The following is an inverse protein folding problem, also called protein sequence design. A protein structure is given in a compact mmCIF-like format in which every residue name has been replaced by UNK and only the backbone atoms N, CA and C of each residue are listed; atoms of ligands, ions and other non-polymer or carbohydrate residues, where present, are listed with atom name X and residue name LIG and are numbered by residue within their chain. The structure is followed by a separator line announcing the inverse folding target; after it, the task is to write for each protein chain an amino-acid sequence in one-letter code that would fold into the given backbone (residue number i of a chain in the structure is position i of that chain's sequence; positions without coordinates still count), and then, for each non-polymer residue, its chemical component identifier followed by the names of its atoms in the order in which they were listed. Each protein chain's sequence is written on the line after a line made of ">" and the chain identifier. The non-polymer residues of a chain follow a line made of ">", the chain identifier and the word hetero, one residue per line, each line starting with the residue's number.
data_IF_104743104540
#
_entry.id   IF_104743104540
#
_cell.length_a   1.000
_cell.length_b   1.000
_cell.length_c   1.000
_cell.angle_alpha   90.00
_cell.angle_beta   90.00
_cell.angle_gamma   90.00
#
_symmetry.space_group_name_H-M   'P 1'
#
loop_
_entity.id
_entity.type
_entity.pdbx_description
1 polymer ?
#
# COMPACT_ATOMS: atom_id res chain seq x y z
N UNK A 1 10.83 -29.24 1.42
CA UNK A 1 10.22 -28.07 1.67
C UNK A 1 9.09 -27.97 0.82
N UNK A 2 7.32 -28.52 1.43
CA UNK A 2 6.48 -28.20 1.03
C UNK A 2 5.78 -27.75 -0.28
N UNK A 3 5.05 -28.69 -0.85
CA UNK A 3 4.26 -28.13 -2.48
C UNK A 3 2.88 -27.50 -2.07
N UNK A 4 2.42 -27.47 -1.20
CA UNK A 4 1.49 -26.52 -0.29
C UNK A 4 2.03 -25.41 -0.10
N UNK A 5 2.94 -24.77 0.37
CA UNK A 5 3.75 -23.27 0.42
C UNK A 5 4.04 -22.89 -0.35
N UNK A 6 4.31 -23.26 -1.68
CA UNK A 6 4.43 -23.12 -3.15
C UNK A 6 3.03 -22.69 -3.91
N UNK A 7 2.32 -23.61 -3.59
CA UNK A 7 1.23 -23.12 -4.24
C UNK A 7 0.25 -22.22 -3.85
N UNK A 8 0.28 -21.78 -2.77
CA UNK A 8 -0.26 -20.57 -1.83
C UNK A 8 0.58 -19.22 -2.19
N UNK A 9 1.69 -19.51 -1.97
CA UNK A 9 2.99 -18.34 -2.65
C UNK A 9 2.42 -17.75 -3.90
N UNK A 10 2.09 -18.71 -5.46
CA UNK A 10 1.48 -18.74 -6.55
C UNK A 10 0.26 -17.77 -6.42
N UNK A 11 -0.67 -18.66 -5.91
CA UNK A 11 -2.12 -17.74 -5.06
C UNK A 11 -1.86 -15.75 -4.87
N UNK A 12 -1.23 -16.21 -3.83
CA UNK A 12 -0.79 -14.55 -3.59
C UNK A 12 -0.39 -13.70 -4.41
N UNK A 13 0.85 -14.00 -5.32
CA UNK A 13 0.65 -13.30 -6.35
C UNK A 13 0.10 -13.06 -7.40
N UNK A 14 -0.32 -14.23 -7.83
CA UNK A 14 -1.42 -13.82 -9.29
C UNK A 14 -2.32 -13.21 -8.37
N UNK A 15 -2.91 -12.70 -7.42
CA UNK A 15 -3.90 -12.13 -6.75
C UNK A 15 -3.44 -10.56 -6.80
N UNK A 16 -2.17 -10.37 -6.28
CA UNK A 16 -1.08 -9.20 -6.08
C UNK A 16 -1.45 -8.21 -7.79
N UNK A 17 -1.05 -9.42 -8.31
CA UNK A 17 -0.78 -9.09 -10.11
C UNK A 17 -2.12 -8.46 -10.44
N UNK A 18 -3.25 -8.71 -10.58
CA UNK A 18 -4.43 -8.84 -10.45
C UNK A 18 -5.04 -7.37 -9.89
N UNK A 19 -5.12 -7.51 -8.50
CA UNK A 19 -5.19 -6.32 -7.94
C UNK A 19 -4.34 -4.83 -8.39
N UNK A 20 -3.30 -5.29 -8.71
CA UNK A 20 -2.39 -3.92 -9.34
C UNK A 20 -2.71 -3.58 -10.72
N UNK A 21 -3.05 -4.46 -11.61
CA UNK A 21 -3.30 -4.05 -13.02
C UNK A 21 -4.76 -3.42 -12.55
N UNK A 22 -5.86 -3.86 -11.95
CA UNK A 22 -6.94 -2.94 -11.88
C UNK A 22 -7.27 -1.62 -11.24
N UNK A 23 -6.30 -1.56 -10.56
CA UNK A 23 -5.96 -0.12 -9.70
C UNK A 23 -5.28 0.68 -10.83
N UNK A 24 -4.26 -0.03 -11.04
CA UNK A 24 -3.75 0.88 -12.45
C UNK A 24 -4.60 1.18 -13.59
N UNK A 25 -5.33 0.74 -13.84
CA UNK A 25 -6.50 0.76 -14.68
C UNK A 25 -7.38 1.86 -14.72
N UNK A 26 -8.31 1.53 -13.14
CA UNK A 26 -9.50 2.56 -12.56
C UNK A 26 -9.12 3.76 -12.10
N UNK A 27 -7.76 3.78 -11.66
CA UNK A 27 -6.97 4.93 -10.72
C UNK A 27 -5.72 5.80 -11.82
N UNK A 28 -5.76 5.42 -13.01
CA UNK A 28 -5.11 5.95 -14.10
C UNK A 28 -4.48 7.30 -14.09
N UNK A 29 -5.97 8.23 -13.81
CA UNK A 29 -6.02 9.40 -13.72
C UNK A 29 -5.34 10.44 -12.82
N UNK A 30 -4.63 9.23 -11.11
CA UNK A 30 -4.44 9.51 -10.28
C UNK A 30 -3.10 9.23 -10.07
N UNK A 31 -2.77 7.72 -10.91
CA UNK A 31 -1.50 7.31 -11.33
C UNK A 31 -0.57 7.83 -11.87
N UNK A 32 0.54 8.15 -11.70
CA UNK A 32 1.45 8.83 -12.12
C UNK A 32 2.84 7.79 -12.71
N UNK A 33 3.40 6.87 -12.52
CA UNK A 33 3.91 5.78 -12.68
C UNK A 33 3.20 4.54 -12.21
N UNK A 34 2.64 3.74 -12.68
CA UNK A 34 1.80 1.93 -12.71
C UNK A 34 2.52 1.73 -11.33
N UNK A 35 1.53 1.31 -10.62
CA UNK A 35 1.78 0.25 -9.50
C UNK A 35 2.62 -1.30 -10.34
N UNK A 36 3.84 -1.88 -10.08
CA UNK A 36 4.24 -2.93 -10.37
C UNK A 36 4.90 -3.45 -8.72
N UNK A 37 4.75 -4.85 -9.12
CA UNK A 37 6.00 -5.36 -8.39
C UNK A 37 7.18 -5.40 -8.56
N UNK A 38 8.18 -5.23 -7.81
CA UNK A 38 9.48 -4.94 -7.96
C UNK A 38 10.32 -5.93 -6.97
N UNK A 39 9.71 -6.38 -5.86
CA UNK A 39 10.16 -7.82 -6.22
C UNK A 39 9.74 -8.94 -5.45
N UNK A 40 9.59 -10.30 -5.43
CA UNK A 40 8.74 -10.97 -4.76
C UNK A 40 8.11 -10.89 -4.36
N UNK A 41 7.64 -10.00 -3.44
CA UNK A 41 6.23 -10.00 -2.08
C UNK A 41 6.26 -7.87 -2.05
N UNK A 42 7.14 -7.60 -2.92
CA UNK A 42 6.79 -5.85 -2.77
C UNK A 42 6.23 -5.22 -4.08
N UNK A 43 5.59 -4.10 -3.99
CA UNK A 43 5.46 -3.52 -4.89
C UNK A 43 5.62 -1.83 -4.63
N UNK A 44 5.59 -1.28 -5.96
CA UNK A 44 5.94 0.19 -5.61
C UNK A 44 5.32 1.13 -6.80
N UNK A 45 4.34 2.10 -6.45
CA UNK A 45 3.88 2.74 -7.40
C UNK A 45 3.92 4.31 -7.10
N UNK A 46 3.57 5.27 -8.64
CA UNK A 46 3.78 6.95 -7.90
C UNK A 46 2.55 7.58 -8.33
N UNK A 47 1.86 7.96 -7.35
CA UNK A 47 0.43 8.70 -7.43
C UNK A 47 0.81 10.34 -7.21
N UNK A 48 0.15 11.15 -8.31
CA UNK A 48 -0.11 12.63 -7.78
C UNK A 48 -0.81 12.88 -6.22
N UNK A 49 -0.06 14.21 -5.56
CA UNK A 49 0.33 14.78 -4.36
C UNK A 49 -2.37 14.41 -4.51
N UNK A 50 -2.62 15.07 -4.96
CA UNK A 50 -4.23 15.54 -5.15
C UNK A 50 -5.35 14.34 -5.81
N UNK A 51 -4.07 13.22 -5.63
CA UNK A 51 -5.03 11.44 -5.73
C UNK A 51 -5.65 11.46 -4.51
N UNK A 52 -6.99 10.77 -4.03
CA UNK A 52 -7.92 10.34 -3.51
C UNK A 52 -6.95 9.01 -2.85
N UNK A 53 -5.44 8.97 -2.45
CA UNK A 53 -4.36 7.97 -2.34
C UNK A 53 -5.03 7.23 -1.33
N UNK A 54 -5.92 7.07 -0.57
CA UNK A 54 -6.83 6.75 0.95
C UNK A 54 -7.70 4.92 0.49
N UNK A 55 -8.31 5.95 -1.09
CA UNK A 55 -9.33 5.30 -1.67
C UNK A 55 -8.38 4.15 -2.41
N UNK A 56 -7.31 4.46 -3.02
CA UNK A 56 -6.32 3.55 -3.60
C UNK A 56 -6.05 2.27 -2.56
N UNK A 57 -5.20 2.96 -1.45
CA UNK A 57 -4.38 2.07 -0.62
C UNK A 57 -6.06 0.90 0.34
N UNK A 58 -6.79 1.54 0.43
CA UNK A 58 -8.31 0.76 0.64
C UNK A 58 -8.41 -0.14 -0.02
N UNK A 59 -8.37 -0.16 -1.56
CA UNK A 59 -8.74 -1.05 -2.60
C UNK A 59 -7.77 -2.15 -2.35
N UNK A 60 -6.56 -1.50 -2.44
CA UNK A 60 -5.56 -2.56 -2.28
C UNK A 60 -5.58 -3.76 -1.16
N UNK A 61 -5.71 -2.89 -0.05
CA UNK A 61 -5.95 -3.34 1.66
C UNK A 61 -7.17 -4.54 1.70
N UNK A 62 -7.78 -3.99 0.67
CA UNK A 62 -9.39 -5.32 1.37
C UNK A 62 -9.48 -6.62 0.07
N UNK A 63 -8.65 -5.97 -1.70
CA UNK A 63 -8.91 -6.75 -2.34
C UNK A 63 -7.15 -8.26 -1.97
N UNK A 64 -6.35 -8.10 -0.97
CA UNK A 64 -5.88 -8.91 -0.94
C UNK A 64 -5.87 -9.76 0.47
N UNK A 65 -7.07 -9.02 1.35
CA UNK A 65 -7.47 -10.12 2.60
C UNK A 65 -7.57 -11.44 2.11
N UNK A 66 -6.77 -12.59 2.96
CA UNK A 66 -6.51 -11.94 4.37
C UNK A 66 -5.01 -12.23 4.01
N UNK A 67 -4.06 -12.31 3.16
CA UNK A 67 -2.87 -11.61 3.06
C UNK A 67 -2.35 -9.70 3.34
N UNK A 68 -1.88 -9.77 4.62
CA UNK A 68 -1.79 -8.91 5.47
C UNK A 68 -0.39 -8.19 4.64
N UNK A 69 -0.92 -6.91 4.42
CA UNK A 69 0.36 -6.14 3.34
C UNK A 69 0.29 -4.74 4.18
N UNK A 70 1.72 -4.06 3.91
CA UNK A 70 2.28 -3.24 4.82
C UNK A 70 2.53 -1.77 3.83
N UNK A 71 2.32 -0.88 4.03
CA UNK A 71 2.23 0.38 3.31
C UNK A 71 3.08 1.40 3.83
N UNK A 72 3.92 1.66 3.32
CA UNK A 72 5.19 2.76 3.64
C UNK A 72 4.48 4.07 2.75
N UNK A 73 4.26 5.26 2.54
CA UNK A 73 3.74 6.46 1.88
C UNK A 73 5.01 7.24 2.12
N UNK A 74 6.19 7.61 1.24
CA UNK A 74 6.31 9.12 1.31
C UNK A 74 5.77 10.36 0.46
N UNK A 75 5.58 11.38 0.72
CA UNK A 75 5.41 12.49 0.30
C UNK A 75 6.26 13.46 0.34
N UNK A 76 6.56 14.03 -1.00
CA UNK A 76 7.37 14.52 -1.75
C UNK A 76 7.83 14.66 -3.21
N UNK A 77 9.23 15.39 -3.54
CA UNK A 77 9.62 15.87 -4.79
C UNK A 77 9.91 14.58 -5.46
N UNK A 78 9.84 14.52 -6.96
CA UNK A 78 10.47 13.48 -7.71
C UNK A 78 11.56 14.00 -8.15
N UNK A 79 13.19 14.00 -8.52
CA UNK A 79 13.89 14.74 -8.99
C UNK A 79 15.30 14.00 -10.17
N UNK A 80 14.50 12.89 -10.49
CA UNK A 80 14.50 12.49 -12.01
C UNK A 80 13.37 12.73 -13.43
N UNK A 81 13.68 12.48 -14.38
CA UNK A 81 12.37 12.32 -14.98
C UNK A 81 11.24 11.48 -14.85
N UNK A 82 10.13 12.02 -15.21
CA UNK A 82 9.11 10.69 -14.63
C UNK A 82 9.04 9.84 -15.85
N UNK A 83 8.50 8.36 -15.13
CA UNK A 83 8.67 7.49 -15.90
C UNK A 83 7.04 6.45 -15.32
N UNK A 84 6.58 6.41 -16.35
CA UNK A 84 5.27 6.20 -16.40
C UNK A 84 5.17 4.78 -16.40
N UNK A 85 6.08 3.88 -16.53
CA UNK A 85 5.97 2.40 -16.48
C UNK A 85 7.26 2.01 -15.42
N UNK A 86 8.24 3.04 -15.81
CA UNK A 86 9.74 1.94 -15.09
C UNK A 86 9.92 2.98 -13.70
N UNK A 87 8.85 2.62 -12.67
CA UNK A 87 9.48 3.15 -11.53
C UNK A 87 11.03 3.17 -11.27
N UNK A 88 11.54 1.92 -11.16
CA UNK A 88 12.99 1.61 -10.44
C UNK A 88 13.94 3.13 -10.95
N UNK A 89 13.33 3.60 -12.65
CA UNK A 89 14.75 4.67 -13.02
C UNK A 89 13.73 5.95 -12.52
N UNK A 90 13.51 5.95 -11.08
CA UNK A 90 12.84 6.93 -10.52
C UNK A 90 13.40 7.20 -9.47
N UNK A 91 13.93 8.68 -9.04
CA UNK A 91 14.11 8.81 -7.82
C UNK A 91 13.84 10.26 -6.88
N UNK A 92 13.88 10.14 -5.85
CA UNK A 92 13.58 11.44 -5.21
C UNK A 92 12.89 11.33 -3.71
N UNK A 93 13.18 12.76 -3.02
CA UNK A 93 12.27 12.12 -1.82
C UNK A 93 11.17 11.76 -1.60
N UNK A 94 9.78 11.27 -2.31
CA UNK A 94 8.83 10.41 -1.74
C UNK A 94 9.54 9.24 -1.57
N UNK A 95 10.12 8.57 -2.75
CA UNK A 95 10.71 7.27 -2.57
C UNK A 95 11.56 6.90 -1.02
N UNK A 96 12.50 8.00 -1.29
CA UNK A 96 13.37 8.04 -0.20
C UNK A 96 12.17 7.88 1.50
N UNK A 97 11.27 8.45 1.59
CA UNK A 97 10.53 8.87 2.78
C UNK A 97 9.72 7.41 3.20
N UNK A 98 8.93 6.67 1.68
CA UNK A 98 8.45 5.60 1.88
C UNK A 98 9.15 4.71 2.05
N UNK A 99 10.49 4.31 1.61
CA UNK A 99 11.21 3.35 1.76
C UNK A 99 11.77 3.33 3.70
N UNK A 100 11.20 4.67 3.68
CA UNK A 100 11.96 5.13 5.55
C UNK A 100 10.69 4.93 6.76
N UNK A 101 9.89 4.69 5.40
CA UNK A 101 7.92 4.39 6.72
C UNK A 101 8.27 2.69 6.26
N UNK A 102 8.25 1.99 5.68
CA UNK A 102 8.46 0.51 5.44
C UNK A 102 9.69 -0.15 6.58
N UNK A 103 10.46 0.50 6.24
CA UNK A 103 11.81 0.33 7.14
C UNK A 103 10.98 0.29 8.18
N UNK A 104 10.66 1.10 9.11
CA UNK A 104 10.40 1.23 10.49
C UNK A 104 9.12 0.78 11.08
N UNK A 105 8.07 0.61 10.21
CA UNK A 105 6.93 -0.59 10.49
C UNK A 105 7.90 -1.94 10.45
N UNK A 106 8.80 -1.93 9.79
CA UNK A 106 9.03 -3.42 9.69
C UNK A 106 10.04 -3.76 11.36
N UNK A 107 10.94 -2.88 11.62
CA UNK A 107 11.09 -2.20 12.86
C UNK A 107 9.82 -2.56 14.52
N UNK A 108 8.90 -2.05 14.11
CA UNK A 108 7.93 -2.01 15.11
C UNK A 108 7.19 -3.02 15.26
N UNK A 109 7.22 -4.02 14.03
CA UNK A 109 6.75 -5.30 14.28
C UNK A 109 7.62 -6.21 15.02
N UNK A 110 8.64 -6.23 14.96
CA UNK A 110 9.98 -6.70 16.07
C UNK A 110 9.42 -6.22 17.28
N UNK A 111 9.64 -4.92 17.87
CA UNK A 111 9.63 -4.57 19.27
C UNK A 111 8.07 -4.69 19.94
N UNK A 112 6.92 -5.35 19.05
CA UNK A 112 6.05 -4.91 19.96
C UNK A 112 5.24 -6.43 19.56
N UNK A 113 5.40 -7.52 19.24
CA UNK A 113 5.11 -8.44 19.46
C UNK A 113 3.40 -8.83 18.51
N UNK A 114 3.18 -7.64 17.89
CA UNK A 114 1.45 -7.54 17.98
C UNK A 114 0.81 -6.35 17.76
N UNK A 115 1.99 -4.86 17.71
CA UNK A 115 1.11 -3.83 16.88
C UNK A 115 0.95 -4.07 15.34
N UNK A 116 0.24 -4.77 14.51
CA UNK A 116 0.41 -3.98 13.01
C UNK A 116 -0.54 -2.85 12.62
N UNK A 117 0.40 -1.95 12.85
CA UNK A 117 0.75 -0.89 11.91
C UNK A 117 0.69 -0.97 10.40
N UNK A 118 -0.96 -1.18 9.78
CA UNK A 118 0.33 -1.72 8.13
C UNK A 118 -0.12 -0.18 7.61
N UNK A 119 0.07 1.06 8.13
CA UNK A 119 0.53 2.25 7.51
C UNK A 119 1.21 3.07 8.16
N UNK A 120 2.34 3.73 7.55
CA UNK A 120 3.25 5.09 7.75
C UNK A 120 3.59 5.56 6.85
N UNK A 121 3.07 6.53 6.81
CA UNK A 121 3.60 8.09 6.24
C UNK A 121 4.84 9.02 7.11
N UNK A 122 5.33 9.44 5.97
CA UNK A 122 7.07 10.58 5.74
C UNK A 122 6.45 11.51 4.62
N UNK A 123 6.37 12.72 5.75
CA UNK A 123 6.55 14.23 4.46
C UNK A 123 7.67 14.92 4.90
N UNK A 124 7.60 15.91 4.71
CA UNK A 124 8.85 16.88 5.33
C UNK A 124 8.40 17.74 6.39
N UNK A 125 6.89 18.07 6.43
CA UNK A 125 6.55 18.49 7.54
C UNK A 125 6.40 17.42 8.90
N UNK A 126 6.89 17.97 10.23
CA UNK A 126 6.73 16.96 10.96
C UNK A 126 5.66 16.91 11.63
N UNK A 127 5.00 17.97 11.71
CA UNK A 127 3.60 18.14 12.87
C UNK A 127 2.87 17.16 11.67
N UNK A 128 2.48 17.14 10.52
CA UNK A 128 1.33 16.71 9.37
C UNK A 128 2.17 15.42 9.41
N UNK A 129 3.07 14.78 9.62
CA UNK A 129 3.37 13.40 9.90
C UNK A 129 3.27 12.73 11.09
N UNK A 130 3.34 13.69 12.10
CA UNK A 130 2.60 12.68 13.64
C UNK A 130 1.46 12.90 13.47
N UNK A 131 0.64 13.67 13.19
CA UNK A 131 -0.94 13.60 12.84
C UNK A 131 -1.34 12.55 11.97
N UNK A 132 -0.63 12.82 10.96
CA UNK A 132 -0.99 11.61 9.73
C UNK A 132 -0.94 10.00 10.07
N UNK A 133 0.31 9.63 10.84
CA UNK A 133 0.76 8.44 11.69
C UNK A 133 -0.10 8.06 12.69
N UNK A 134 -0.81 9.14 13.43
CA UNK A 134 -1.49 8.77 14.46
C UNK A 134 -2.89 8.03 14.32
N UNK A 135 -3.53 8.87 12.97
CA UNK A 135 -4.83 8.50 12.05
C UNK A 135 -4.92 7.33 11.87
N UNK A 136 -3.52 7.10 10.93
CA UNK A 136 -3.49 5.95 10.32
C UNK A 136 -3.45 4.75 11.34
N UNK A 137 -2.61 4.99 12.55
CA UNK A 137 -2.51 4.08 13.51
C UNK A 137 -3.84 3.31 14.03
N UNK A 138 -4.73 4.27 14.32
CA UNK A 138 -6.04 4.00 14.41
C UNK A 138 -6.91 3.61 13.43
N UNK A 139 -6.98 3.64 11.99
CA UNK A 139 -7.19 2.95 10.93
C UNK A 139 -6.73 1.92 10.73
N UNK A 140 -5.40 1.53 10.78
CA UNK A 140 -4.78 0.05 11.15
C UNK A 140 -5.11 -1.10 12.71
N UNK A 141 -5.80 -0.38 13.62
CA UNK A 141 -6.15 -1.28 14.87
C UNK A 141 -7.98 -1.34 14.14
N UNK A 142 -8.56 -0.41 13.60
CA UNK A 142 -10.44 -0.44 12.83
C UNK A 142 -9.80 -1.85 11.68
N UNK A 143 -8.83 -2.09 10.87
CA UNK A 143 -9.11 -2.99 10.28
C UNK A 143 -8.37 -4.12 10.71
N UNK A 144 -7.79 -4.26 11.76
CA UNK A 144 -7.67 -5.57 12.61
C UNK A 144 -8.82 -6.20 13.58
N UNK A 145 -9.80 -5.78 13.64
CA UNK A 145 -11.04 -5.57 14.63
C UNK A 145 -11.56 -6.37 13.20
N UNK A 146 -11.61 -5.85 12.22
CA UNK A 146 -12.82 -6.39 10.85
C UNK A 146 -12.84 -7.90 10.78
N UNK A 147 -13.70 -8.79 11.15
CA UNK A 147 -13.98 -10.22 10.99
C UNK A 147 -14.00 -10.15 9.47
N UNK A 148 -13.98 -11.21 8.72
CA UNK A 148 -13.87 -12.05 7.21
C UNK A 148 -15.32 -11.62 6.71
N UNK A 149 -16.39 -11.49 7.49
CA UNK A 149 -17.84 -11.29 6.57
C UNK A 149 -17.50 -9.93 6.94
N UNK A 150 -17.24 -8.41 7.56
CA UNK A 150 -17.28 -7.86 7.84
C UNK A 150 -16.07 -6.83 5.97
N UNK A 151 -14.86 -7.57 6.31
CA UNK A 151 -13.92 -7.41 5.54
C UNK A 151 -14.63 -7.10 3.39
N UNK A 152 -15.56 -8.90 3.55
CA UNK A 152 -16.57 -9.03 2.26
C UNK A 152 -17.53 -8.08 2.35
N UNK A 153 -18.60 -7.40 2.95
CA UNK A 153 -19.09 -6.63 3.10
C UNK A 153 -18.56 -4.99 2.55
N UNK A 154 -17.53 -4.61 3.36
CA UNK A 154 -16.85 -2.98 2.61
C UNK A 154 -16.39 -3.27 1.66
N UNK A 155 -15.81 -4.51 1.01
CA UNK A 155 -15.02 -4.82 -0.35
C UNK A 155 -16.12 -4.60 -1.47
N UNK A 156 -17.64 -5.19 -1.05
CA UNK A 156 -18.28 -5.45 -2.29
C UNK A 156 -19.22 -3.82 -2.27
N UNK A 157 -19.30 -3.20 -0.90
CA UNK A 157 -19.98 -1.56 -1.24
C UNK A 157 -18.61 -0.65 -1.92
N UNK A 158 -17.72 -0.46 -1.54
CA UNK A 158 -16.26 0.29 -2.33
C UNK A 158 -16.72 0.10 -3.72
N UNK A 159 -16.69 -1.09 -4.18
CA UNK A 159 -16.89 -1.55 -5.45
C UNK A 159 -17.98 -1.46 -6.40
N UNK A 160 -18.85 -0.90 -5.09
CA UNK A 160 -20.37 -0.44 -5.97
C UNK A 160 -20.49 1.31 -5.79
N UNK A 161 -20.08 1.87 -4.70
CA UNK A 161 -19.76 3.61 -5.12
C UNK A 161 -18.91 3.99 -5.98
N UNK A 162 -18.14 3.09 -6.75
CA UNK A 162 -16.54 3.70 -7.34
C UNK A 162 -17.14 3.34 -8.73
N UNK A 163 -18.18 2.37 -9.23
CA UNK A 163 -19.20 2.78 -10.43
C UNK A 163 -20.26 3.51 -10.67
#
# INVERSE_FOLDING_TARGET
>A
MDSKNIEHRQEVQTNLLNTLDRINSKYCQSIVSKFKITLEDEFEGLMSVNADWICIINELFFSLHPTKIRFGVGVGNITTQIQKMNIQEMDGPAFHLARKAIEQLAKEKQKYRGNINYFKIYTHDQLKTEIMNNTLSLLSILYCSYTSRQVEILHAYMNREMN
#
